data_IF_087109753089
#
_entry.id   IF_087109753089
#
_cell.length_a   1.000
_cell.length_b   1.000
_cell.length_c   1.000
_cell.angle_alpha   90.00
_cell.angle_beta   90.00
_cell.angle_gamma   90.00
#
_symmetry.space_group_name_H-M   'P 1'
#
loop_
_entity.id
_entity.type
_entity.pdbx_description
1 polymer ?
#
# COMPACT_ATOMS: atom_id res chain seq x y z
N UNK A 1 -24.35 11.44 -4.39
CA UNK A 1 -25.34 11.61 -6.02
C UNK A 1 -24.91 10.20 -6.54
N UNK A 2 -26.12 9.84 -7.51
CA UNK A 2 -26.20 8.86 -8.08
C UNK A 2 -25.69 8.54 -9.63
N UNK A 3 -24.43 7.95 -9.90
CA UNK A 3 -24.23 8.10 -10.82
C UNK A 3 -24.89 7.09 -11.97
N UNK A 4 -25.92 7.51 -12.76
CA UNK A 4 -26.42 6.64 -13.90
C UNK A 4 -25.75 5.65 -14.37
N UNK A 5 -25.84 4.53 -14.45
CA UNK A 5 -25.15 3.54 -15.16
C UNK A 5 -26.11 3.35 -16.26
N UNK A 6 -25.27 3.40 -17.31
CA UNK A 6 -26.16 3.49 -19.06
C UNK A 6 -25.88 1.10 -19.70
N UNK A 7 -26.88 0.57 -19.18
CA UNK A 7 -26.82 -0.62 -19.45
C UNK A 7 -27.00 -0.77 -20.86
N UNK A 8 -26.27 -0.71 -22.11
CA UNK A 8 -26.60 -1.24 -23.29
C UNK A 8 -26.79 -2.74 -23.82
N UNK A 9 -27.91 -2.82 -23.73
CA UNK A 9 -28.69 -4.05 -24.48
C UNK A 9 -28.48 -4.30 -25.53
N UNK A 10 -27.71 -5.53 -26.43
CA UNK A 10 -27.96 -5.44 -27.74
C UNK A 10 -28.26 -7.37 -27.86
N UNK A 11 -29.87 -7.59 -28.31
CA UNK A 11 -29.82 -9.03 -28.49
C UNK A 11 -29.28 -9.69 -29.88
N UNK A 12 -28.61 -10.52 -29.87
CA UNK A 12 -28.10 -11.09 -31.12
C UNK A 12 -28.92 -12.27 -30.94
N UNK A 13 -29.43 -12.75 -31.88
CA UNK A 13 -30.55 -13.69 -31.97
C UNK A 13 -29.90 -15.17 -32.36
N UNK A 14 -29.29 -16.24 -31.85
CA UNK A 14 -28.69 -16.80 -32.37
C UNK A 14 -29.29 -18.42 -33.32
N UNK A 15 -29.66 -18.52 -34.47
CA UNK A 15 -31.06 -19.48 -35.14
C UNK A 15 -30.16 -21.07 -35.14
N UNK A 16 -30.10 -21.43 -34.27
CA UNK A 16 -30.05 -22.80 -34.25
C UNK A 16 -31.91 -23.83 -33.83
N UNK A 17 -31.37 -25.31 -34.80
CA UNK A 17 -32.79 -25.77 -34.26
C UNK A 17 -32.94 -26.51 -33.51
N UNK A 18 -34.05 -25.94 -32.61
CA UNK A 18 -34.48 -26.87 -30.67
C UNK A 18 -34.54 -26.04 -29.87
N UNK A 19 -33.65 -24.87 -30.11
CA UNK A 19 -33.23 -24.58 -28.28
C UNK A 19 -32.97 -22.69 -28.58
N UNK A 20 -34.30 -21.89 -28.05
CA UNK A 20 -34.09 -20.29 -28.21
C UNK A 20 -33.45 -20.33 -26.53
N UNK A 21 -32.25 -20.52 -26.04
CA UNK A 21 -31.68 -19.24 -25.04
C UNK A 21 -31.34 -17.87 -25.03
N UNK A 22 -31.82 -17.19 -24.66
CA UNK A 22 -31.31 -16.11 -24.67
C UNK A 22 -30.14 -15.72 -24.12
N UNK A 23 -28.94 -15.48 -24.96
CA UNK A 23 -27.79 -15.18 -24.53
C UNK A 23 -27.50 -14.06 -24.36
N UNK A 24 -27.47 -13.41 -23.10
CA UNK A 24 -27.09 -11.96 -22.63
C UNK A 24 -25.83 -12.00 -22.80
N UNK A 25 -25.24 -11.15 -23.42
CA UNK A 25 -23.56 -10.81 -23.90
C UNK A 25 -23.26 -9.63 -22.79
N UNK A 26 -22.87 -9.90 -21.90
CA UNK A 26 -22.18 -8.95 -21.16
C UNK A 26 -20.71 -8.23 -21.25
N UNK A 27 -20.99 -7.64 -22.47
CA UNK A 27 -19.52 -6.56 -22.85
C UNK A 27 -18.92 -5.82 -21.57
N UNK A 28 -18.03 -6.65 -21.11
CA UNK A 28 -16.88 -5.95 -20.27
C UNK A 28 -17.03 -4.28 -20.06
N UNK A 29 -16.99 -3.32 -19.55
CA UNK A 29 -16.85 -2.04 -19.91
C UNK A 29 -15.67 -1.67 -19.63
N UNK A 30 -15.23 -0.34 -20.24
CA UNK A 30 -13.86 -0.01 -20.29
C UNK A 30 -13.09 -0.48 -19.00
N UNK A 31 -12.14 -0.95 -19.01
CA UNK A 31 -11.01 -1.30 -18.31
C UNK A 31 -10.40 0.59 -18.13
N UNK A 32 -11.09 0.56 -16.79
CA UNK A 32 -9.89 1.67 -16.31
C UNK A 32 -8.69 1.56 -16.21
N UNK A 33 -7.71 2.13 -17.24
CA UNK A 33 -6.17 1.88 -17.24
C UNK A 33 -5.71 1.68 -15.83
N UNK A 34 -5.03 0.45 -15.01
CA UNK A 34 -4.80 0.78 -13.74
C UNK A 34 -3.64 2.02 -14.09
N UNK A 35 -3.66 2.88 -12.81
CA UNK A 35 -2.52 3.63 -12.98
C UNK A 35 -0.85 3.32 -13.12
N UNK A 36 -0.45 4.03 -13.80
CA UNK A 36 1.06 3.64 -14.65
C UNK A 36 1.80 3.75 -13.28
N UNK A 37 2.80 2.59 -12.40
CA UNK A 37 3.40 2.92 -11.48
C UNK A 37 4.37 3.77 -11.27
N UNK A 38 4.92 4.45 -12.49
CA UNK A 38 5.41 5.74 -12.34
C UNK A 38 4.75 6.92 -11.92
N UNK A 39 2.78 6.76 -11.93
CA UNK A 39 2.57 8.31 -11.59
C UNK A 39 2.29 7.60 -10.29
N UNK A 40 2.02 6.58 -9.55
CA UNK A 40 1.94 6.19 -8.33
C UNK A 40 3.17 6.63 -7.38
N UNK A 41 4.18 6.29 -8.14
CA UNK A 41 5.93 6.58 -7.45
C UNK A 41 5.92 8.14 -6.93
N UNK A 42 5.50 9.16 -8.05
CA UNK A 42 5.55 10.15 -8.26
C UNK A 42 4.21 11.21 -7.12
N UNK A 43 3.16 10.31 -7.09
CA UNK A 43 2.44 10.22 -6.05
C UNK A 43 3.07 10.64 -4.37
N UNK A 44 3.57 9.81 -4.37
CA UNK A 44 4.05 9.07 -3.14
C UNK A 44 5.36 10.17 -2.75
N UNK A 45 6.13 10.28 -3.84
CA UNK A 45 7.04 11.65 -3.34
C UNK A 45 6.56 12.81 -3.32
N UNK A 46 5.65 13.26 -3.78
CA UNK A 46 5.15 14.65 -3.64
C UNK A 46 4.00 14.41 -2.33
N UNK A 47 3.41 13.92 -2.15
CA UNK A 47 2.66 13.91 -0.97
C UNK A 47 3.83 13.79 0.11
N UNK A 48 5.20 13.22 0.06
CA UNK A 48 5.88 12.97 1.35
C UNK A 48 6.27 14.09 1.32
N UNK A 49 6.97 15.07 0.54
CA UNK A 49 7.29 16.34 -0.19
C UNK A 49 6.72 17.17 0.81
N UNK A 50 5.48 17.19 0.17
CA UNK A 50 4.31 18.11 1.19
C UNK A 50 4.25 18.29 2.52
N UNK A 51 4.46 17.06 3.13
CA UNK A 51 4.24 16.93 4.44
C UNK A 51 5.70 17.32 5.05
N UNK A 52 6.74 16.79 4.14
CA UNK A 52 8.22 17.40 5.22
C UNK A 52 8.17 19.08 4.94
N UNK A 53 8.03 19.60 3.93
CA UNK A 53 7.69 20.95 4.03
C UNK A 53 6.21 21.63 4.62
N UNK A 54 5.36 21.42 4.80
CA UNK A 54 4.18 21.64 5.44
C UNK A 54 4.14 21.55 7.31
N UNK A 55 5.15 20.46 7.48
CA UNK A 55 4.92 20.29 8.62
C UNK A 55 5.67 21.84 9.95
N UNK A 56 4.84 21.87 10.79
CA UNK A 56 4.71 23.34 11.37
C UNK A 56 6.16 23.49 11.71
N UNK A 57 7.29 24.00 12.01
CA UNK A 57 8.17 24.55 12.49
C UNK A 57 7.97 24.90 14.04
N UNK A 58 7.04 25.56 14.42
CA UNK A 58 5.99 25.96 15.90
C UNK A 58 5.31 24.87 15.90
N UNK A 59 5.06 24.93 17.31
CA UNK A 59 4.40 24.10 18.46
C UNK A 59 2.95 23.87 18.18
N UNK A 60 2.21 22.76 17.92
CA UNK A 60 1.10 22.86 17.73
C UNK A 60 0.31 22.70 19.03
N UNK A 61 -1.29 22.93 19.34
CA UNK A 61 -1.06 22.70 20.71
C UNK A 61 -1.36 21.58 21.54
N UNK A 62 -1.40 21.56 22.55
CA UNK A 62 -0.77 20.22 22.94
C UNK A 62 -2.11 18.97 23.28
N UNK A 63 -3.35 19.31 23.01
CA UNK A 63 -4.32 18.35 22.23
C UNK A 63 -4.30 18.22 21.28
N UNK A 64 -3.99 19.06 20.13
CA UNK A 64 -3.66 18.56 18.47
C UNK A 64 -2.42 17.59 18.28
N UNK A 65 -1.56 17.56 18.89
CA UNK A 65 -0.30 16.80 19.23
C UNK A 65 -0.34 15.75 19.49
N UNK A 66 -1.52 15.68 21.26
CA UNK A 66 -1.82 14.38 21.54
C UNK A 66 -2.36 13.26 20.58
N UNK A 67 -3.65 13.96 20.13
CA UNK A 67 -4.24 13.33 18.75
C UNK A 67 -4.27 13.04 17.75
N UNK A 68 -2.76 14.19 17.22
CA UNK A 68 -1.99 13.10 16.46
C UNK A 68 -0.81 12.14 16.80
N UNK A 69 -0.71 12.42 18.06
CA UNK A 69 0.25 11.36 18.33
C UNK A 69 -0.46 9.89 18.52
N UNK A 70 -1.78 9.80 18.69
CA UNK A 70 -2.27 8.74 18.72
C UNK A 70 -3.02 8.14 17.67
N UNK A 71 -3.42 9.24 16.52
CA UNK A 71 -3.35 8.64 15.36
C UNK A 71 -2.05 8.63 14.78
N UNK A 72 -1.23 8.81 14.97
CA UNK A 72 0.38 8.15 14.65
C UNK A 72 0.83 7.40 15.06
N UNK A 73 0.59 6.31 16.28
CA UNK A 73 0.96 5.59 16.93
C UNK A 73 -0.71 4.60 16.34
N UNK A 74 -1.73 4.44 16.16
CA UNK A 74 -2.77 3.64 15.43
C UNK A 74 -2.29 3.31 13.58
N UNK A 75 -1.69 4.61 13.05
CA UNK A 75 -1.56 4.36 12.05
C UNK A 75 0.12 3.32 11.69
N UNK A 76 1.11 3.25 12.75
CA UNK A 76 1.79 2.55 13.02
C UNK A 76 2.13 1.17 12.92
N UNK A 77 0.78 1.06 13.88
CA UNK A 77 -0.02 -0.57 13.96
C UNK A 77 -0.53 -1.16 12.91
N UNK A 78 -1.24 -0.06 11.97
CA UNK A 78 -2.16 -0.74 10.83
C UNK A 78 -1.12 -0.83 10.06
N UNK A 79 -0.28 -0.18 9.45
CA UNK A 79 0.76 0.13 8.48
C UNK A 79 2.03 -1.29 8.82
N UNK A 80 2.58 -0.72 9.33
CA UNK A 80 3.51 -1.47 10.21
C UNK A 80 3.17 -3.20 10.62
N UNK A 81 1.95 -3.53 11.29
CA UNK A 81 1.58 -4.71 11.80
C UNK A 81 0.98 -4.92 10.27
N UNK A 82 0.71 -4.66 9.55
CA UNK A 82 0.10 -5.70 8.25
C UNK A 82 1.20 -5.83 7.67
N UNK A 83 2.61 -5.32 7.17
CA UNK A 83 3.41 -5.30 6.36
C UNK A 83 4.09 -7.04 7.10
N UNK A 84 4.59 -6.66 9.09
CA UNK A 84 5.13 -8.01 9.69
C UNK A 84 4.04 -9.24 9.67
N UNK A 85 2.66 -9.14 9.06
CA UNK A 85 2.08 -10.49 9.06
C UNK A 85 2.12 -10.69 7.60
N UNK A 86 2.41 -10.17 6.48
CA UNK A 86 2.92 -10.53 5.51
C UNK A 86 4.22 -11.17 5.72
N UNK A 87 5.11 -10.47 5.89
CA UNK A 87 6.62 -11.03 6.15
C UNK A 87 6.49 -12.38 6.96
N UNK A 88 5.46 -12.68 8.15
CA UNK A 88 5.77 -13.84 8.61
C UNK A 88 5.53 -15.01 7.88
N UNK A 89 4.20 -14.69 7.27
CA UNK A 89 3.56 -15.93 6.04
C UNK A 89 5.16 -16.32 5.43
N UNK A 90 5.36 -14.87 4.69
CA UNK A 90 6.77 -15.16 3.81
C UNK A 90 7.86 -15.75 4.56
N UNK A 91 8.04 -15.70 5.71
CA UNK A 91 9.01 -16.75 6.50
C UNK A 91 8.27 -18.11 6.47
N UNK A 92 6.79 -18.23 7.13
CA UNK A 92 6.09 -19.37 6.87
C UNK A 92 6.39 -20.46 5.66
N UNK A 93 5.97 -19.55 4.84
CA UNK A 93 6.45 -19.93 3.37
C UNK A 93 7.97 -20.97 2.86
N UNK A 94 9.14 -20.21 3.20
CA UNK A 94 10.45 -20.29 3.26
C UNK A 94 10.68 -21.61 4.33
N UNK A 95 10.09 -21.80 4.64
CA UNK A 95 10.31 -22.65 6.56
C UNK A 95 9.65 -24.02 5.36
N UNK A 96 8.73 -23.86 4.78
CA UNK A 96 8.33 -25.19 4.20
C UNK A 96 6.41 -25.03 4.81
N UNK A 97 6.50 -24.31 5.34
CA UNK A 97 4.93 -24.27 6.68
C UNK A 97 3.62 -23.73 5.55
N UNK A 98 4.24 -22.55 5.15
CA UNK A 98 2.48 -22.61 3.80
C UNK A 98 2.93 -22.54 2.40
N UNK A 99 2.01 -22.35 2.04
CA UNK A 99 1.99 -22.02 0.20
C UNK A 99 2.32 -20.75 -0.11
N UNK A 100 2.95 -20.50 -1.28
CA UNK A 100 3.21 -19.08 -2.00
C UNK A 100 1.72 -18.09 -2.17
N UNK A 101 1.05 -19.07 -2.40
CA UNK A 101 -0.60 -18.57 -2.54
C UNK A 101 -1.16 -17.96 -1.61
N UNK A 102 -0.74 -18.80 -0.38
CA UNK A 102 -1.19 -18.20 0.91
C UNK A 102 -0.35 -16.86 1.42
N UNK A 103 0.76 -16.37 0.83
CA UNK A 103 2.05 -15.74 0.98
C UNK A 103 0.85 -13.97 0.11
N UNK A 104 0.44 -14.62 -1.11
CA UNK A 104 0.13 -13.90 -2.44
C UNK A 104 -1.60 -13.08 -1.42
N UNK A 105 -2.34 -14.51 -1.20
CA UNK A 105 -3.22 -14.33 -0.57
C UNK A 105 -3.36 -12.95 0.81
N UNK A 106 -2.48 -13.20 1.57
CA UNK A 106 -1.85 -11.95 2.79
C UNK A 106 -1.58 -11.19 2.46
N UNK A 107 -0.81 -10.80 1.07
CA UNK A 107 -0.22 -9.52 0.66
C UNK A 107 -0.85 -8.92 0.11
N UNK A 108 -2.29 -9.59 -1.13
CA UNK A 108 -3.30 -9.21 -1.09
C UNK A 108 -4.24 -8.31 -0.57
N UNK A 109 -4.90 -8.38 0.55
CA UNK A 109 -5.50 -8.46 2.17
C UNK A 109 -4.70 -7.35 2.77
N UNK A 110 -3.62 -7.05 3.17
CA UNK A 110 -2.54 -6.24 3.50
C UNK A 110 -2.24 -4.89 2.23
N UNK A 111 -2.81 -4.94 1.63
CA UNK A 111 -2.43 -3.76 0.55
C UNK A 111 -3.37 -2.69 1.49
N UNK A 112 -4.33 -2.69 1.90
CA UNK A 112 -5.01 -1.68 2.23
C UNK A 112 -4.93 -1.15 3.43
N UNK A 113 -4.68 -2.26 4.63
CA UNK A 113 -4.37 -1.56 5.70
C UNK A 113 -2.70 -1.11 5.62
N UNK A 114 -1.60 -1.64 4.78
CA UNK A 114 -0.13 -1.09 4.29
C UNK A 114 -0.68 0.33 4.34
N UNK A 115 -1.17 0.44 3.27
CA UNK A 115 -2.02 2.05 2.62
C UNK A 115 -2.34 2.83 3.44
N UNK A 116 -3.11 2.60 3.84
CA UNK A 116 -3.93 3.56 5.36
C UNK A 116 -3.24 4.00 6.36
N UNK A 117 -2.52 3.17 6.94
CA UNK A 117 -1.30 2.89 7.46
C UNK A 117 -0.67 3.87 7.05
N UNK A 118 0.17 4.02 5.77
CA UNK A 118 1.28 4.76 5.42
C UNK A 118 0.97 6.42 5.27
N UNK A 119 -0.28 6.36 4.72
CA UNK A 119 -1.35 7.95 4.82
C UNK A 119 -1.86 8.41 6.09
N UNK A 120 -2.48 7.59 7.32
CA UNK A 120 -2.36 8.11 8.51
C UNK A 120 -1.03 8.30 8.82
N UNK A 121 0.34 7.94 8.96
CA UNK A 121 1.49 8.15 9.18
C UNK A 121 1.87 9.27 8.41
N UNK A 122 1.88 9.84 7.58
CA UNK A 122 1.44 11.01 6.46
C UNK A 122 0.63 12.61 7.29
N UNK A 123 -0.27 12.01 7.19
CA UNK A 123 -1.20 13.25 7.80
C UNK A 123 -0.99 13.42 9.33
N UNK A 124 -0.68 12.50 9.73
CA UNK A 124 -0.75 12.66 11.68
C UNK A 124 1.22 13.58 11.75
N UNK A 125 1.73 13.01 11.14
CA UNK A 125 2.94 13.23 11.20
C UNK A 125 3.52 14.84 10.57
N UNK A 126 2.32 15.39 9.87
CA UNK A 126 2.15 16.91 9.63
C UNK A 126 2.05 17.83 11.30
N UNK A 127 1.47 17.06 12.25
CA UNK A 127 1.42 17.65 13.51
C UNK A 127 2.36 17.58 14.38
N UNK A 128 3.22 16.84 14.28
CA UNK A 128 4.32 16.03 14.88
C UNK A 128 5.60 17.13 15.17
N UNK A 129 5.47 17.85 14.14
CA UNK A 129 7.02 18.50 13.86
C UNK A 129 7.60 17.73 12.46
N UNK A 130 8.51 18.56 12.46
CA UNK A 130 9.56 18.33 10.93
C UNK A 130 10.55 17.19 11.75
N UNK A 131 10.63 15.71 10.97
CA UNK A 131 11.32 14.61 11.07
C UNK A 131 12.71 14.92 10.61
N UNK A 132 13.61 13.89 11.79
CA UNK A 132 15.40 14.10 11.65
C UNK A 132 15.18 13.33 9.99
N UNK A 133 16.12 14.34 8.80
CA UNK A 133 16.46 13.88 7.26
C UNK A 133 16.62 11.67 7.41
N UNK A 134 17.01 11.42 8.38
CA UNK A 134 17.34 9.98 7.93
C UNK A 134 15.97 9.56 8.61
N UNK A 135 14.94 10.26 9.13
CA UNK A 135 13.48 9.70 9.28
C UNK A 135 12.66 9.74 7.62
N UNK A 136 12.72 10.89 7.43
CA UNK A 136 12.41 11.79 6.20
C UNK A 136 12.63 10.45 5.39
N UNK A 137 13.73 10.01 5.06
CA UNK A 137 14.30 9.61 4.29
C UNK A 137 14.08 7.74 4.04
N UNK A 138 13.64 7.64 5.09
CA UNK A 138 13.40 6.13 5.63
C UNK A 138 12.11 5.88 5.33
N UNK A 139 10.87 7.23 5.75
CA UNK A 139 9.66 6.58 5.00
C UNK A 139 9.51 6.87 3.83
N UNK A 140 9.88 8.06 2.96
CA UNK A 140 10.25 7.68 1.16
C UNK A 140 10.74 6.65 0.68
N UNK A 141 11.30 5.96 1.46
CA UNK A 141 11.98 4.71 0.76
C UNK A 141 10.86 3.44 1.09
N UNK A 142 10.14 3.72 2.11
CA UNK A 142 9.45 2.73 2.59
C UNK A 142 8.13 3.18 1.16
N UNK A 143 7.40 3.98 1.21
CA UNK A 143 6.64 4.62 0.05
C UNK A 143 6.77 3.82 -1.25
N UNK A 144 8.27 4.24 -2.07
CA UNK A 144 8.95 3.89 -3.03
C UNK A 144 8.62 2.36 -3.66
N UNK A 145 9.21 2.08 -2.41
CA UNK A 145 9.51 0.59 -2.39
C UNK A 145 8.24 -0.41 -2.71
N UNK A 146 7.55 0.37 -1.66
CA UNK A 146 5.43 -0.21 -1.93
C UNK A 146 5.15 -0.43 -2.50
N UNK A 147 5.29 0.75 -3.81
CA UNK A 147 5.16 0.70 -5.05
C UNK A 147 5.35 -0.24 -6.18
N UNK A 148 7.05 -0.01 -5.82
CA UNK A 148 7.53 -0.96 -6.10
C UNK A 148 7.44 -2.54 -5.99
N UNK A 149 7.15 -3.15 -4.98
CA UNK A 149 6.72 -4.38 -4.59
C UNK A 149 5.24 -4.53 -5.11
N UNK A 150 4.40 -3.52 -4.92
CA UNK A 150 3.20 -3.98 -5.77
C UNK A 150 3.11 -4.26 -7.46
N UNK A 151 4.40 -3.85 -8.06
CA UNK A 151 4.49 -4.22 -9.45
C UNK A 151 4.96 -6.10 -9.30
N UNK A 152 5.74 -6.11 -8.18
CA UNK A 152 6.38 -7.84 -8.56
C UNK A 152 5.53 -8.55 -7.87
N UNK A 153 4.62 -7.90 -7.05
CA UNK A 153 3.11 -9.30 -6.65
C UNK A 153 3.24 -10.11 -7.82
N UNK A 154 2.29 -9.81 -8.49
CA UNK A 154 1.37 -10.52 -9.54
C UNK A 154 2.28 -11.42 -10.69
N UNK A 155 4.02 -11.47 -10.38
CA UNK A 155 4.79 -11.78 -11.24
C UNK A 155 5.85 -13.12 -10.42
N UNK A 156 5.82 -12.58 -9.15
CA UNK A 156 6.49 -13.50 -8.31
C UNK A 156 6.45 -14.76 -8.81
N UNK A 157 5.46 -16.06 -8.98
CA UNK A 157 5.36 -17.47 -9.49
C UNK A 157 6.05 -17.17 -10.75
N UNK A 158 6.70 -16.62 -11.05
CA UNK A 158 6.98 -16.60 -12.94
C UNK A 158 8.89 -16.82 -13.15
N UNK A 159 9.30 -17.13 -12.18
CA UNK A 159 10.77 -17.47 -11.32
C UNK A 159 11.71 -17.04 -10.97
N UNK A 160 12.74 -17.59 -10.39
CA UNK A 160 13.82 -16.95 -9.51
C UNK A 160 14.31 -15.76 -8.95
N UNK A 161 14.85 -15.31 -10.61
CA UNK A 161 14.91 -13.45 -10.46
C UNK A 161 13.81 -12.82 -9.80
N UNK A 162 12.85 -12.85 -9.59
CA UNK A 162 11.22 -11.92 -9.61
C UNK A 162 11.31 -12.18 -7.87
N UNK A 163 11.32 -14.00 -7.77
CA UNK A 163 11.39 -14.17 -6.15
C UNK A 163 12.22 -13.04 -5.47
N UNK A 164 13.99 -13.33 -5.73
CA UNK A 164 14.82 -12.87 -5.48
C UNK A 164 14.73 -10.78 -5.68
N UNK A 165 14.39 -10.52 -6.37
CA UNK A 165 14.02 -9.16 -6.24
C UNK A 165 12.39 -8.68 -4.91
N UNK A 166 11.82 -9.93 -4.91
CA UNK A 166 10.64 -9.28 -4.08
C UNK A 166 11.60 -9.76 -2.26
N UNK A 167 11.98 -10.87 -2.18
CA UNK A 167 12.79 -10.70 -0.78
C UNK A 167 14.36 -9.52 -0.75
N UNK A 168 14.34 -8.94 -1.93
CA UNK A 168 15.35 -7.62 -1.86
C UNK A 168 14.75 -6.47 -1.43
N UNK A 169 13.16 -6.35 -2.19
CA UNK A 169 12.19 -5.58 -1.28
C UNK A 169 11.75 -5.77 -0.31
N UNK A 170 11.49 -6.58 -0.01
CA UNK A 170 11.06 -7.16 1.68
C UNK A 170 12.09 -6.56 2.52
N UNK A 171 12.89 -6.79 2.42
CA UNK A 171 14.38 -6.55 3.34
C UNK A 171 14.15 -4.92 3.31
N UNK A 172 14.39 -4.16 2.16
CA UNK A 172 14.77 -2.49 2.11
C UNK A 172 13.25 -1.94 3.26
N UNK A 173 11.92 -3.05 2.92
CA UNK A 173 10.97 -2.45 3.28
C UNK A 173 11.40 -2.64 5.27
N UNK A 174 11.75 -3.47 5.32
CA UNK A 174 11.82 -3.71 6.85
C UNK A 174 12.87 -3.05 7.58
N UNK A 175 14.04 -2.55 7.05
CA UNK A 175 15.17 -1.57 7.27
C UNK A 175 14.07 0.04 7.05
N UNK A 176 13.89 0.34 6.58
CA UNK A 176 12.96 1.44 6.27
C UNK A 176 12.01 1.67 7.62
N UNK A 177 11.10 0.87 7.98
CA UNK A 177 10.33 0.43 8.64
C UNK A 177 10.76 0.57 10.45
N UNK A 178 11.87 -0.24 10.89
CA UNK A 178 12.43 0.21 12.13
C UNK A 178 13.32 1.30 11.99
N UNK A 179 14.07 2.08 11.45
CA UNK A 179 14.64 3.04 10.62
C UNK A 179 13.50 4.11 11.35
N UNK A 180 12.93 4.18 10.94
CA UNK A 180 11.90 5.54 10.94
C UNK A 180 11.18 5.11 12.49
N UNK A 181 10.56 3.77 13.13
CA UNK A 181 10.12 3.66 14.74
C UNK A 181 11.23 3.85 15.20
N UNK A 182 12.60 3.55 15.46
CA UNK A 182 13.73 3.65 16.33
C UNK A 182 13.57 5.03 16.31
N UNK A 183 14.27 5.96 15.22
CA UNK A 183 14.25 7.36 15.26
C UNK A 183 13.06 8.09 15.70
N UNK A 184 12.14 7.89 15.37
CA UNK A 184 10.88 8.43 16.32
C UNK A 184 11.07 8.02 18.07
N UNK A 185 11.02 7.27 18.32
CA UNK A 185 11.01 6.57 19.47
C UNK A 185 12.79 7.69 20.17
N UNK A 186 13.13 7.44 19.56
CA UNK A 186 14.61 8.13 20.20
C UNK A 186 14.37 9.90 20.43
N UNK A 187 13.74 10.30 18.84
CA UNK A 187 13.67 11.98 19.31
C UNK A 187 12.10 12.10 20.22
N UNK A 188 11.64 11.51 20.71
CA UNK A 188 10.09 11.88 21.88
C UNK A 188 11.08 11.81 22.77
N UNK A 189 12.03 10.94 23.04
CA UNK A 189 12.77 11.26 24.26
C UNK A 189 13.59 11.93 24.17
N UNK A 190 14.51 12.75 23.78
CA UNK A 190 14.99 14.14 23.71
C UNK A 190 13.96 15.42 23.62
#
# INVERSE_FOLDING_TARGET
>A
MAGSYEIRSRFCVFRGPAFRLPVVVIEAGRHRRPASPVRRGGLVVLCWLAVVTAAPRRHSSELVHGLALFGHLVSVVLGFGAVLLVDWFGLLWLAGRRTLDDVRRTAEGAHVPIWLGFAGLLGTGLFLGPPSPTKAFAVLLVGVNGVYTARLMPAMARGSRLLTRSLVATGISQLGWWTAVVLGFLTSRS
#
